data_IF_072106392842
#
_entry.id   IF_072106392842
#
_cell.length_a   1.000
_cell.length_b   1.000
_cell.length_c   1.000
_cell.angle_alpha   90.00
_cell.angle_beta   90.00
_cell.angle_gamma   90.00
#
_symmetry.space_group_name_H-M   'P 1'
#
loop_
_entity.id
_entity.type
_entity.pdbx_description
1 polymer ?
#
# COMPACT_ATOMS: atom_id res chain seq x y z
N UNK A 1 18.04 -49.13 66.13
CA UNK A 1 16.75 -49.93 65.48
C UNK A 1 15.94 -49.11 64.67
N UNK A 2 16.49 -49.08 63.41
CA UNK A 2 16.29 -48.06 61.97
C UNK A 2 15.30 -48.89 61.15
N UNK A 3 14.06 -48.86 60.99
CA UNK A 3 13.33 -48.96 59.85
C UNK A 3 12.34 -47.87 59.13
N UNK A 4 13.06 -47.50 57.92
CA UNK A 4 12.83 -46.73 56.70
C UNK A 4 11.52 -48.38 56.28
N UNK A 5 10.38 -47.89 55.06
CA UNK A 5 9.65 -48.40 54.33
C UNK A 5 8.79 -48.53 54.41
N UNK A 6 7.39 -48.11 53.43
CA UNK A 6 7.56 -47.86 51.49
C UNK A 6 6.26 -47.44 51.39
N UNK A 7 6.22 -46.63 50.35
CA UNK A 7 4.60 -46.21 49.87
C UNK A 7 4.86 -46.33 48.94
N UNK A 8 4.36 -47.72 48.01
CA UNK A 8 4.36 -47.75 46.66
C UNK A 8 2.80 -46.90 45.58
N UNK A 9 3.04 -46.63 44.69
CA UNK A 9 2.20 -45.80 43.70
C UNK A 9 1.09 -46.85 43.18
N UNK A 10 0.03 -46.63 42.79
CA UNK A 10 0.05 -47.06 41.32
C UNK A 10 -1.19 -45.99 41.23
N UNK A 11 -0.71 -46.25 39.99
CA UNK A 11 -1.36 -45.66 38.35
C UNK A 11 -2.56 -46.04 38.05
N UNK A 12 -4.10 -45.59 38.31
CA UNK A 12 -4.81 -46.02 37.57
C UNK A 12 -5.38 -45.32 36.28
N UNK A 13 -5.45 -45.14 35.03
CA UNK A 13 -5.83 -44.86 33.79
C UNK A 13 -7.05 -44.47 34.34
N UNK A 14 -7.30 -43.18 33.41
CA UNK A 14 -8.89 -42.75 32.84
C UNK A 14 -9.62 -44.16 32.21
N UNK A 15 -10.62 -44.67 32.44
CA UNK A 15 -11.81 -45.48 32.01
C UNK A 15 -12.53 -44.08 31.56
N UNK A 16 -12.63 -44.37 30.42
CA UNK A 16 -13.54 -43.57 29.27
C UNK A 16 -15.27 -44.10 29.91
N UNK A 17 -15.67 -43.18 30.25
CA UNK A 17 -16.93 -42.74 30.68
C UNK A 17 -18.09 -43.89 29.86
N UNK A 18 -18.40 -44.94 29.75
CA UNK A 18 -19.62 -45.71 29.47
C UNK A 18 -20.78 -45.07 28.92
N UNK A 19 -21.15 -43.80 28.26
CA UNK A 19 -22.26 -43.50 27.87
C UNK A 19 -22.95 -44.18 27.04
N UNK A 20 -23.88 -45.21 27.69
CA UNK A 20 -24.65 -46.22 27.51
C UNK A 20 -26.18 -45.90 27.13
N UNK A 21 -26.25 -44.83 25.67
CA UNK A 21 -27.40 -44.92 25.02
C UNK A 21 -28.24 -45.86 24.59
N UNK A 22 -29.83 -45.60 25.45
CA UNK A 22 -30.65 -46.56 25.37
C UNK A 22 -31.15 -47.19 24.51
N UNK A 23 -30.42 -47.45 22.99
CA UNK A 23 -30.67 -47.77 21.57
C UNK A 23 -30.77 -49.28 21.48
N UNK A 24 -30.99 -49.78 20.74
CA UNK A 24 -31.19 -50.98 20.41
C UNK A 24 -29.75 -50.52 19.56
N UNK A 25 -28.76 -51.96 19.39
CA UNK A 25 -28.07 -52.62 18.79
C UNK A 25 -28.07 -52.54 17.34
N UNK A 26 -29.04 -52.55 16.71
CA UNK A 26 -29.97 -52.55 15.31
C UNK A 26 -29.60 -50.95 15.50
N UNK A 27 -29.92 -50.07 16.14
CA UNK A 27 -30.21 -48.66 16.11
C UNK A 27 -28.64 -47.78 15.49
N UNK A 28 -27.62 -48.35 16.54
CA UNK A 28 -26.32 -47.96 16.58
C UNK A 28 -25.59 -48.15 15.55
N UNK A 29 -25.61 -49.51 14.95
CA UNK A 29 -25.19 -50.01 13.60
C UNK A 29 -25.63 -48.98 12.26
N UNK A 30 -27.08 -48.75 12.59
CA UNK A 30 -27.76 -47.57 11.44
C UNK A 30 -27.02 -46.12 11.94
N UNK A 31 -26.60 -45.75 12.74
CA UNK A 31 -26.03 -44.20 13.12
C UNK A 31 -25.10 -44.45 12.89
N UNK A 32 -23.84 -45.10 12.74
CA UNK A 32 -22.77 -45.55 12.63
C UNK A 32 -22.68 -45.26 11.33
N UNK A 33 -24.02 -46.39 10.23
CA UNK A 33 -23.31 -46.58 8.62
C UNK A 33 -24.02 -44.83 8.21
N UNK A 34 -24.88 -44.25 8.77
CA UNK A 34 -24.72 -42.95 8.27
C UNK A 34 -23.87 -42.12 8.54
N UNK A 35 -23.27 -42.00 9.59
CA UNK A 35 -22.52 -41.38 9.90
C UNK A 35 -20.68 -41.62 8.76
N UNK A 36 -20.72 -42.64 8.69
CA UNK A 36 -19.88 -43.11 7.61
C UNK A 36 -19.98 -42.66 5.89
N UNK A 37 -21.21 -43.31 5.78
CA UNK A 37 -21.87 -42.20 4.62
C UNK A 37 -21.61 -40.76 4.56
N UNK A 38 -22.02 -40.13 5.58
CA UNK A 38 -21.54 -38.87 5.25
C UNK A 38 -20.66 -38.34 5.73
N UNK A 39 -19.73 -38.99 6.30
CA UNK A 39 -17.97 -38.75 5.96
C UNK A 39 -17.80 -39.42 4.56
N UNK A 40 -17.67 -40.26 3.89
CA UNK A 40 -17.61 -40.47 2.28
C UNK A 40 -18.16 -39.44 1.73
N UNK A 41 -19.27 -38.95 1.19
CA UNK A 41 -20.00 -37.47 0.95
C UNK A 41 -18.92 -36.50 0.80
N UNK A 42 -18.64 -36.36 2.08
CA UNK A 42 -17.52 -34.72 2.67
C UNK A 42 -16.07 -35.36 2.19
N UNK A 43 -15.73 -36.80 1.96
CA UNK A 43 -14.49 -37.02 1.16
C UNK A 43 -14.39 -37.06 -0.15
N UNK A 44 -16.35 -36.84 -0.69
CA UNK A 44 -15.62 -36.92 -2.26
C UNK A 44 -15.90 -35.72 -2.74
N UNK A 45 -16.59 -34.75 -2.07
CA UNK A 45 -16.31 -33.21 -2.15
C UNK A 45 -15.11 -32.83 -1.88
N UNK A 46 -14.04 -32.60 -1.28
CA UNK A 46 -13.18 -32.74 -0.93
C UNK A 46 -11.76 -32.91 -2.09
N UNK A 47 -12.40 -34.00 -2.29
CA UNK A 47 -11.78 -34.80 -3.69
C UNK A 47 -12.20 -33.74 -4.63
N UNK A 48 -13.34 -33.88 -5.20
CA UNK A 48 -13.72 -32.89 -5.82
C UNK A 48 -13.12 -31.65 -6.03
N UNK A 49 -13.20 -30.84 -4.70
CA UNK A 49 -12.86 -29.50 -4.83
C UNK A 49 -10.76 -29.41 -5.08
N UNK A 50 -10.39 -30.28 -4.53
CA UNK A 50 -9.31 -30.65 -5.02
C UNK A 50 -8.58 -30.66 -6.41
N UNK A 51 -9.12 -31.53 -6.96
CA UNK A 51 -9.50 -32.02 -8.31
C UNK A 51 -10.04 -30.26 -9.21
N UNK A 52 -10.75 -29.81 -8.88
CA UNK A 52 -11.10 -28.47 -9.38
C UNK A 52 -10.01 -27.38 -9.31
N UNK A 53 -8.88 -27.80 -7.96
CA UNK A 53 -7.82 -26.86 -8.05
C UNK A 53 -6.77 -27.24 -8.96
N UNK A 54 -6.78 -28.54 -9.13
CA UNK A 54 -5.90 -29.17 -10.10
C UNK A 54 -6.13 -28.66 -11.34
N UNK A 55 -7.74 -29.00 -11.52
CA UNK A 55 -7.71 -28.71 -13.10
C UNK A 55 -7.73 -26.97 -13.02
N UNK A 56 -7.88 -26.02 -12.50
CA UNK A 56 -7.46 -24.48 -12.85
C UNK A 56 -6.24 -24.57 -12.63
N UNK A 57 -5.12 -25.34 -12.43
CA UNK A 57 -3.97 -25.06 -12.35
C UNK A 57 -3.06 -25.82 -13.63
N UNK A 58 -3.71 -26.87 -14.25
CA UNK A 58 -3.13 -27.53 -15.53
C UNK A 58 -3.82 -26.71 -17.10
N UNK A 59 -4.73 -25.61 -16.51
CA UNK A 59 -4.59 -24.79 -18.22
C UNK A 59 -3.93 -23.29 -17.40
N UNK A 60 -2.85 -23.24 -17.14
CA UNK A 60 -1.93 -22.12 -17.16
C UNK A 60 -0.46 -22.85 -16.77
N UNK A 61 0.10 -22.34 -17.52
CA UNK A 61 1.90 -23.11 -18.23
C UNK A 61 1.66 -24.11 -18.93
N UNK A 62 1.83 -23.92 -20.02
CA UNK A 62 3.92 -24.01 -20.14
C UNK A 62 4.25 -22.17 -21.07
N UNK A 63 5.36 -22.08 -21.34
CA UNK A 63 6.48 -22.68 -21.05
C UNK A 63 7.70 -21.78 -20.95
N UNK A 64 8.84 -21.44 -19.22
CA UNK A 64 10.28 -21.47 -20.31
C UNK A 64 10.86 -21.53 -18.52
N UNK A 65 11.72 -22.51 -18.83
CA UNK A 65 13.19 -21.91 -18.27
C UNK A 65 13.96 -23.11 -18.87
N UNK A 66 14.99 -22.71 -19.68
CA UNK A 66 16.65 -23.31 -20.09
C UNK A 66 17.41 -22.71 -20.40
N UNK A 67 18.13 -21.94 -20.17
CA UNK A 67 19.74 -21.53 -20.03
C UNK A 67 19.94 -21.81 -21.94
N UNK A 68 20.48 -20.80 -22.87
CA UNK A 68 21.62 -21.38 -23.37
C UNK A 68 22.28 -19.46 -23.95
N UNK A 69 23.31 -19.55 -23.28
CA UNK A 69 24.46 -18.99 -24.04
C UNK A 69 25.07 -19.25 -25.77
N UNK A 70 25.10 -18.18 -26.93
CA UNK A 70 26.27 -17.95 -27.39
C UNK A 70 25.55 -17.49 -28.97
N UNK A 71 26.20 -16.06 -29.42
CA UNK A 71 26.79 -15.73 -30.66
C UNK A 71 26.38 -16.05 -31.78
N UNK A 72 26.54 -14.86 -32.36
CA UNK A 72 26.54 -14.38 -33.80
C UNK A 72 25.32 -13.79 -34.72
N UNK A 73 25.35 -12.57 -35.13
CA UNK A 73 25.97 -11.96 -36.41
C UNK A 73 25.91 -12.28 -37.67
N UNK A 74 25.55 -11.48 -38.50
CA UNK A 74 25.31 -11.44 -39.88
C UNK A 74 23.35 -11.65 -40.44
N UNK A 75 22.99 -11.35 -41.51
CA UNK A 75 22.94 -9.94 -42.20
C UNK A 75 21.82 -9.69 -43.13
N UNK A 76 21.98 -8.91 -44.28
CA UNK A 76 20.38 -8.54 -44.96
C UNK A 76 20.80 -9.60 -46.44
N UNK A 77 19.34 -9.92 -46.84
CA UNK A 77 18.52 -8.99 -47.71
C UNK A 77 17.47 -9.88 -48.68
N UNK A 78 16.55 -9.15 -49.05
CA UNK A 78 15.26 -9.73 -50.07
C UNK A 78 15.26 -10.17 -51.38
N UNK A 79 14.32 -11.03 -51.81
CA UNK A 79 13.36 -11.04 -53.18
C UNK A 79 12.50 -11.92 -52.96
N UNK A 80 11.21 -11.46 -53.74
CA UNK A 80 10.47 -12.60 -54.57
C UNK A 80 9.21 -12.35 -54.00
N UNK A 81 8.28 -11.98 -55.00
CA UNK A 81 7.06 -11.68 -54.95
C UNK A 81 6.33 -13.03 -55.39
N UNK A 82 4.97 -13.29 -54.75
CA UNK A 82 3.89 -12.99 -55.89
C UNK A 82 2.46 -13.44 -54.84
N UNK A 83 1.56 -13.17 -55.84
CA UNK A 83 -0.09 -12.84 -55.24
C UNK A 83 -0.68 -13.74 -54.75
N UNK A 84 -1.90 -13.62 -54.00
CA UNK A 84 -3.18 -14.11 -54.16
C UNK A 84 -4.30 -13.51 -53.10
N UNK A 85 -5.48 -12.82 -53.73
CA UNK A 85 -6.75 -12.90 -53.16
C UNK A 85 -6.92 -12.34 -51.51
N UNK A 86 -7.63 -11.00 -52.23
CA UNK A 86 -9.07 -10.49 -51.15
C UNK A 86 -9.97 -11.57 -51.28
N UNK A 87 -11.25 -10.87 -50.91
CA UNK A 87 -12.21 -10.35 -49.69
C UNK A 87 -12.37 -10.94 -48.37
N UNK A 88 -13.83 -10.40 -47.69
CA UNK A 88 -14.39 -8.52 -47.37
C UNK A 88 -13.99 -8.09 -46.39
N UNK A 89 -13.69 -6.77 -45.78
CA UNK A 89 -14.82 -5.88 -45.07
C UNK A 89 -15.58 -5.72 -43.83
N UNK A 90 -14.76 -5.13 -42.52
CA UNK A 90 -15.59 -4.49 -41.60
C UNK A 90 -14.55 -3.17 -41.71
N UNK A 91 -15.98 -2.03 -42.00
CA UNK A 91 -15.36 -0.43 -41.45
C UNK A 91 -14.42 -0.36 -40.50
N UNK A 92 -13.60 0.40 -40.52
CA UNK A 92 -12.77 1.31 -39.44
C UNK A 92 -13.32 2.89 -39.76
N UNK A 93 -13.80 3.07 -38.97
CA UNK A 93 -14.02 4.43 -38.69
C UNK A 93 -13.03 5.68 -38.27
N UNK A 94 -12.28 6.46 -38.79
CA UNK A 94 -11.70 7.20 -38.05
C UNK A 94 -11.74 8.00 -37.85
N UNK A 95 -11.82 8.86 -36.26
CA UNK A 95 -12.21 9.62 -35.55
C UNK A 95 -10.64 10.11 -34.98
N UNK A 96 -9.44 10.43 -35.85
CA UNK A 96 -8.70 11.49 -35.35
C UNK A 96 -8.68 12.76 -35.91
N UNK A 97 -9.77 12.86 -36.17
CA UNK A 97 -9.92 14.68 -36.83
C UNK A 97 -10.61 15.68 -36.19
N UNK A 98 -11.22 15.17 -34.96
CA UNK A 98 -12.59 16.17 -33.95
C UNK A 98 -11.48 16.71 -32.98
N UNK A 99 -9.97 15.73 -32.44
CA UNK A 99 -9.49 15.85 -30.84
C UNK A 99 -8.53 17.53 -31.34
N UNK A 100 -8.51 17.92 -32.30
CA UNK A 100 -8.15 19.42 -32.46
C UNK A 100 -8.27 20.46 -32.56
N UNK A 101 -9.76 20.26 -32.55
CA UNK A 101 -10.45 21.39 -32.03
C UNK A 101 -11.19 22.17 -30.74
N UNK A 102 -11.00 21.07 -29.85
CA UNK A 102 -11.43 21.55 -28.87
C UNK A 102 -10.28 22.05 -27.99
N UNK A 103 -9.15 21.82 -27.94
CA UNK A 103 -7.92 22.37 -26.92
C UNK A 103 -7.14 24.06 -26.97
N UNK A 104 -8.32 24.97 -28.20
CA UNK A 104 -8.23 26.03 -28.38
C UNK A 104 -8.69 27.15 -27.25
N UNK A 105 -9.92 26.84 -25.86
CA UNK A 105 -11.12 27.49 -25.30
C UNK A 105 -10.43 27.77 -24.26
N UNK A 106 -9.69 27.24 -23.16
CA UNK A 106 -9.09 27.66 -21.94
C UNK A 106 -7.88 28.06 -21.74
N UNK A 107 -7.36 28.76 -22.17
CA UNK A 107 -6.10 29.22 -21.86
C UNK A 107 -6.19 30.84 -22.54
N UNK A 108 -6.82 31.88 -21.96
CA UNK A 108 -6.55 32.92 -21.63
C UNK A 108 -7.01 33.49 -20.46
N UNK A 109 -6.38 34.15 -19.55
CA UNK A 109 -6.77 35.76 -18.74
C UNK A 109 -5.01 35.52 -18.39
N UNK A 110 -4.80 36.89 -19.48
CA UNK A 110 -3.73 37.42 -19.11
C UNK A 110 -3.70 38.98 -18.44
N UNK A 111 -3.24 39.39 -17.63
CA UNK A 111 -3.16 40.87 -17.40
C UNK A 111 -1.86 41.29 -16.20
N UNK A 112 -1.31 41.99 -15.96
CA UNK A 112 0.10 42.32 -16.77
C UNK A 112 1.50 42.54 -16.08
N UNK A 113 2.38 43.21 -16.97
CA UNK A 113 3.66 42.90 -16.46
C UNK A 113 4.31 44.69 -15.49
N UNK A 114 4.64 44.25 -14.56
CA UNK A 114 5.57 45.84 -13.98
C UNK A 114 7.22 45.32 -14.09
N UNK A 115 8.02 46.22 -14.74
CA UNK A 115 9.30 46.05 -15.10
C UNK A 115 10.07 46.10 -13.93
N UNK A 116 11.30 45.65 -14.15
CA UNK A 116 13.17 45.81 -13.51
C UNK A 116 13.42 46.27 -12.88
N UNK A 117 14.06 45.86 -11.76
CA UNK A 117 15.23 46.14 -11.68
C UNK A 117 16.56 44.99 -11.37
N UNK A 118 17.81 45.12 -11.45
CA UNK A 118 19.10 44.02 -11.74
C UNK A 118 19.54 44.11 -10.78
N UNK A 119 20.27 42.69 -10.62
CA UNK A 119 21.22 42.72 -9.79
C UNK A 119 21.71 41.91 -8.41
N UNK A 120 22.57 40.57 -8.21
CA UNK A 120 23.14 40.08 -7.28
C UNK A 120 22.33 38.90 -7.28
N UNK A 121 23.14 37.63 -8.06
CA UNK A 121 23.97 36.63 -7.61
C UNK A 121 23.56 36.01 -6.68
N UNK A 122 22.74 34.58 -6.45
CA UNK A 122 23.06 33.38 -5.68
C UNK A 122 22.72 32.35 -5.67
N UNK A 123 23.08 31.71 -6.74
CA UNK A 123 22.28 30.46 -7.26
C UNK A 123 22.75 29.16 -6.28
N UNK A 124 22.01 29.17 -5.17
CA UNK A 124 21.95 27.78 -4.89
C UNK A 124 20.60 26.77 -5.60
N UNK A 125 20.61 25.82 -5.67
CA UNK A 125 19.85 25.23 -7.02
C UNK A 125 18.79 24.44 -6.48
N UNK A 126 17.29 25.33 -6.68
CA UNK A 126 16.66 24.20 -6.54
C UNK A 126 15.85 23.89 -8.22
N UNK A 127 17.05 22.72 -8.26
CA UNK A 127 16.52 21.96 -9.49
C UNK A 127 14.94 20.83 -9.38
N UNK A 128 13.86 22.18 -10.06
CA UNK A 128 12.78 21.67 -10.24
C UNK A 128 12.59 19.84 -11.07
N UNK A 129 12.44 19.02 -10.09
CA UNK A 129 12.42 17.76 -9.81
C UNK A 129 11.24 17.36 -11.16
N UNK A 130 11.71 17.33 -12.81
CA UNK A 130 10.59 17.52 -13.34
C UNK A 130 10.68 15.64 -13.59
N UNK A 131 9.11 15.58 -13.23
CA UNK A 131 8.62 14.03 -13.27
C UNK A 131 8.72 14.20 -14.83
N UNK A 132 9.12 12.88 -15.37
CA UNK A 132 9.17 12.03 -17.12
C UNK A 132 8.19 10.91 -17.29
N UNK A 133 7.54 11.23 -18.02
CA UNK A 133 6.97 10.19 -18.17
C UNK A 133 5.81 10.24 -18.22
N UNK A 134 4.87 8.91 -19.07
CA UNK A 134 3.22 8.96 -18.58
C UNK A 134 2.71 7.29 -18.60
N UNK A 135 1.48 7.10 -17.78
CA UNK A 135 1.32 5.80 -17.53
C UNK A 135 0.03 5.71 -18.53
N UNK A 136 -0.12 4.67 -19.02
CA UNK A 136 -1.41 3.64 -19.88
C UNK A 136 -1.51 3.17 -19.10
N UNK A 137 -3.07 3.16 -18.95
CA UNK A 137 -3.88 1.78 -18.21
C UNK A 137 -5.21 2.11 -18.69
N UNK A 138 -6.03 0.87 -18.18
CA UNK A 138 -7.61 0.74 -18.62
C UNK A 138 -8.05 0.60 -17.12
N UNK A 139 -9.41 1.07 -17.25
CA UNK A 139 -10.37 1.05 -15.96
C UNK A 139 -11.88 0.35 -16.55
N UNK A 140 -12.34 0.06 -15.38
CA UNK A 140 -13.69 -0.89 -16.23
C UNK A 140 -14.28 -1.06 -14.37
N UNK A 141 -15.44 -0.69 -14.32
CA UNK A 141 -16.44 -0.71 -13.30
C UNK A 141 -17.60 -1.85 -13.81
N UNK A 142 -18.34 -2.51 -13.30
CA UNK A 142 -19.31 -3.38 -13.35
C UNK A 142 -20.26 -2.97 -11.76
N UNK A 143 -21.11 -2.22 -12.47
CA UNK A 143 -22.06 -1.67 -11.39
C UNK A 143 -22.71 -2.62 -10.92
N UNK A 144 -23.47 -4.08 -11.69
CA UNK A 144 -24.42 -4.37 -11.70
C UNK A 144 -23.52 -5.65 -10.06
N UNK A 145 -22.20 -6.04 -10.16
CA UNK A 145 -21.57 -6.92 -9.48
C UNK A 145 -20.62 -5.85 -8.14
N UNK A 146 -20.98 -4.71 -8.24
CA UNK A 146 -19.98 -3.71 -7.59
C UNK A 146 -18.39 -4.22 -7.87
N UNK A 147 -17.74 -4.27 -9.24
CA UNK A 147 -16.54 -5.04 -9.44
C UNK A 147 -15.90 -4.05 -10.16
N UNK A 148 -14.28 -4.19 -9.63
CA UNK A 148 -14.06 -2.81 -10.29
C UNK A 148 -12.76 -3.55 -10.72
N UNK A 149 -12.20 -3.46 -12.10
CA UNK A 149 -11.06 -3.71 -13.07
C UNK A 149 -10.03 -2.74 -13.30
N UNK A 150 -9.01 -2.75 -12.96
CA UNK A 150 -7.70 -1.99 -13.44
C UNK A 150 -6.32 -3.01 -14.16
N UNK A 151 -6.30 -2.55 -15.37
CA UNK A 151 -5.64 -3.13 -15.71
C UNK A 151 -4.08 -1.89 -16.03
N UNK A 152 -2.95 -2.77 -15.74
CA UNK A 152 -1.70 -1.12 -16.50
C UNK A 152 -1.27 -2.01 -17.46
N UNK A 153 -0.94 -1.12 -18.61
CA UNK A 153 -0.47 -1.78 -19.42
C UNK A 153 0.22 -1.45 -19.88
N UNK A 154 0.73 0.01 -19.84
CA UNK A 154 3.03 0.46 -20.40
C UNK A 154 2.63 1.75 -19.46
N UNK A 155 4.31 1.66 -18.99
CA UNK A 155 4.68 3.33 -18.92
C UNK A 155 5.74 3.55 -19.76
N UNK A 156 5.66 5.09 -20.66
CA UNK A 156 6.02 5.52 -21.14
C UNK A 156 7.28 6.74 -20.58
N UNK A 157 8.24 7.13 -21.56
CA UNK A 157 8.98 8.04 -21.27
C UNK A 157 10.20 8.12 -20.20
N UNK A 158 10.37 7.36 -19.12
CA UNK A 158 10.32 7.02 -17.91
C UNK A 158 12.47 7.80 -17.83
N UNK A 159 13.04 8.55 -17.72
CA UNK A 159 14.44 8.94 -17.96
C UNK A 159 15.09 8.07 -17.04
N UNK A 160 15.94 7.23 -17.47
CA UNK A 160 17.33 6.79 -17.01
C UNK A 160 18.44 7.83 -16.81
N UNK A 161 18.87 7.87 -15.58
CA UNK A 161 20.10 8.88 -15.18
C UNK A 161 20.76 7.97 -16.02
N UNK A 162 21.43 8.28 -17.21
CA UNK A 162 22.74 8.11 -18.17
C UNK A 162 22.97 6.63 -18.29
N UNK A 163 22.87 6.04 -17.48
CA UNK A 163 22.69 4.42 -17.33
C UNK A 163 21.76 3.90 -17.11
N UNK A 164 20.88 3.58 -18.43
CA UNK A 164 19.60 2.69 -18.39
C UNK A 164 19.77 0.74 -18.75
N UNK A 165 21.19 0.44 -17.49
CA UNK A 165 20.89 -0.52 -16.90
C UNK A 165 20.95 -0.83 -15.75
N UNK A 166 20.34 0.53 -14.89
CA UNK A 166 20.29 0.34 -13.65
C UNK A 166 18.49 0.27 -13.91
N UNK A 167 17.54 0.40 -14.32
CA UNK A 167 15.85 0.63 -14.54
C UNK A 167 15.19 -0.26 -14.22
N UNK A 168 14.44 -0.46 -12.62
CA UNK A 168 13.77 -2.16 -12.38
C UNK A 168 11.72 -1.55 -12.58
N UNK A 169 11.53 -0.71 -13.13
CA UNK A 169 10.49 -0.49 -12.80
C UNK A 169 9.03 -1.24 -12.37
N UNK A 170 8.52 -1.09 -11.38
CA UNK A 170 7.18 -1.52 -11.23
C UNK A 170 6.32 -0.42 -11.13
N UNK A 171 5.09 -0.77 -11.22
CA UNK A 171 4.04 0.38 -10.82
C UNK A 171 3.08 -0.41 -9.64
N UNK A 172 2.96 0.83 -8.45
CA UNK A 172 2.08 0.39 -7.01
C UNK A 172 0.77 0.52 -7.24
N UNK A 173 -0.20 -0.08 -7.01
CA UNK A 173 -1.65 0.49 -7.55
C UNK A 173 -2.43 0.88 -6.12
N UNK A 174 -3.00 1.46 -5.88
CA UNK A 174 -3.77 1.41 -4.83
C UNK A 174 -5.34 2.27 -4.80
N UNK A 175 -5.89 1.65 -4.23
CA UNK A 175 -7.34 2.07 -4.12
C UNK A 175 -7.94 3.03 -3.05
N UNK A 176 -7.56 4.14 -3.49
CA UNK A 176 -8.16 5.87 -2.08
C UNK A 176 -9.79 5.98 -2.22
N UNK A 177 -9.83 5.76 -0.90
CA UNK A 177 -11.36 6.48 -0.48
C UNK A 177 -11.06 7.71 0.48
N UNK A 178 -11.80 8.86 -0.36
CA UNK A 178 -11.77 10.17 0.24
C UNK A 178 -12.95 9.76 2.04
N UNK A 179 -12.12 10.14 2.84
CA UNK A 179 -13.68 10.41 3.84
C UNK A 179 -14.33 11.82 4.02
N UNK A 180 -14.95 11.72 4.30
CA UNK A 180 -15.80 13.10 4.15
C UNK A 180 -15.61 14.13 5.71
N UNK A 181 -15.13 13.61 7.05
CA UNK A 181 -14.34 14.52 8.04
C UNK A 181 -12.92 14.52 7.76
N UNK A 182 -12.22 15.32 7.83
CA UNK A 182 -11.00 15.50 7.81
C UNK A 182 -11.23 17.12 8.53
N UNK A 183 -10.82 16.63 10.69
CA UNK A 183 -11.02 17.56 11.35
C UNK A 183 -10.27 18.48 10.84
N UNK A 184 -9.99 19.88 10.89
CA UNK A 184 -9.67 20.98 10.73
C UNK A 184 -8.52 21.05 10.87
N UNK A 185 -7.23 20.78 10.18
CA UNK A 185 -5.88 21.34 10.32
C UNK A 185 -5.32 22.73 10.09
N UNK A 186 -5.16 23.49 10.94
CA UNK A 186 -4.44 24.84 10.82
C UNK A 186 -3.48 24.41 10.60
N UNK A 187 -3.21 24.69 9.11
CA UNK A 187 -2.01 24.63 7.93
C UNK A 187 -1.39 26.16 8.79
N UNK A 188 -0.04 26.35 9.00
CA UNK A 188 0.72 27.52 9.00
C UNK A 188 0.48 28.27 7.92
N UNK A 189 -0.40 28.57 7.18
CA UNK A 189 -0.21 29.60 5.77
C UNK A 189 -1.74 29.83 5.67
N UNK A 190 -2.38 30.32 6.40
CA UNK A 190 -3.69 30.81 6.91
C UNK A 190 -5.02 30.60 5.50
N UNK A 191 -4.80 28.97 4.95
CA UNK A 191 -5.68 28.70 3.99
C UNK A 191 -5.78 27.64 4.02
N UNK A 192 -7.30 27.87 4.90
CA UNK A 192 -8.14 26.53 5.08
C UNK A 192 -8.51 25.15 4.00
N UNK A 193 -7.88 24.66 3.65
CA UNK A 193 -8.35 23.25 3.09
C UNK A 193 -8.66 22.10 3.46
N UNK A 194 -9.69 21.64 3.49
CA UNK A 194 -9.87 20.80 4.60
C UNK A 194 -9.25 19.27 3.85
N UNK A 195 -8.25 18.91 5.13
CA UNK A 195 -7.26 17.91 4.13
C UNK A 195 -8.33 17.07 4.75
N UNK A 196 -8.43 16.28 2.98
CA UNK A 196 -9.74 15.02 3.13
C UNK A 196 -8.80 13.79 3.79
N UNK A 197 -9.18 12.97 4.66
CA UNK A 197 -8.47 11.95 5.24
C UNK A 197 -8.88 10.79 4.39
N UNK A 198 -7.70 10.13 3.79
CA UNK A 198 -7.86 9.11 2.57
C UNK A 198 -7.25 7.77 3.33
N UNK A 199 -7.93 6.58 2.92
CA UNK A 199 -8.24 5.41 3.28
C UNK A 199 -7.67 4.53 2.17
N UNK A 200 -6.62 3.52 2.14
CA UNK A 200 -6.21 2.96 1.71
C UNK A 200 -7.38 1.44 1.63
N UNK A 201 -8.15 0.92 0.39
CA UNK A 201 -8.93 0.08 0.32
C UNK A 201 -8.27 -0.86 0.15
N UNK A 202 -7.52 -1.19 -1.09
CA UNK A 202 -6.67 -1.99 -1.52
C UNK A 202 -5.42 -1.50 -2.21
N UNK A 203 -4.32 -2.29 -2.30
CA UNK A 203 -2.91 -2.56 -2.57
C UNK A 203 -2.62 -3.13 -3.87
N UNK A 204 -1.65 -3.05 -4.84
CA UNK A 204 -1.65 -3.98 -5.88
C UNK A 204 -0.10 -3.73 -6.23
N UNK A 205 0.78 -4.61 -6.58
CA UNK A 205 2.02 -4.24 -7.58
C UNK A 205 1.75 -5.30 -8.95
N UNK A 206 2.60 -4.29 -9.78
CA UNK A 206 2.81 -5.17 -10.94
C UNK A 206 3.95 -6.13 -10.62
N UNK A 207 4.22 -6.72 -11.89
CA UNK A 207 5.80 -7.51 -12.42
C UNK A 207 6.74 -6.54 -11.90
N UNK A 208 7.74 -6.63 -11.73
CA UNK A 208 9.45 -6.19 -11.60
C UNK A 208 9.64 -5.80 -13.68
N UNK A 209 10.17 -5.46 -14.07
CA UNK A 209 10.21 -5.17 -15.20
C UNK A 209 11.86 -4.89 -15.49
N UNK A 210 12.85 -5.15 -15.35
CA UNK A 210 14.22 -5.03 -15.71
C UNK A 210 14.85 -4.40 -17.31
N UNK A 211 15.45 -3.17 -16.94
CA UNK A 211 16.44 -2.59 -17.68
C UNK A 211 15.50 -1.40 -19.39
N UNK A 212 14.52 -1.15 -18.74
CA UNK A 212 13.23 -0.27 -19.50
C UNK A 212 12.98 0.44 -19.09
N UNK A 213 13.26 1.49 -20.04
CA UNK A 213 12.31 2.68 -19.85
C UNK A 213 10.74 2.71 -20.13
N UNK A 214 10.71 1.89 -20.74
CA UNK A 214 9.07 1.90 -21.56
C UNK A 214 8.62 0.59 -21.40
N UNK A 215 8.42 -0.08 -19.78
CA UNK A 215 7.87 -1.15 -19.45
C UNK A 215 6.45 -1.52 -19.88
N UNK A 216 6.12 -2.96 -20.51
CA UNK A 216 4.86 -3.50 -20.78
C UNK A 216 4.81 -4.26 -19.33
N UNK A 217 3.43 -4.17 -19.14
CA UNK A 217 2.75 -4.89 -17.87
C UNK A 217 1.59 -5.97 -18.21
N UNK A 218 0.39 -5.30 -18.78
CA UNK A 218 -0.93 -5.78 -19.24
C UNK A 218 -0.90 -7.05 -17.78
N UNK A 219 -1.03 -6.49 -16.69
CA UNK A 219 -1.16 -7.22 -15.45
C UNK A 219 -3.04 -6.20 -15.32
N UNK A 220 -3.37 -7.48 -14.70
CA UNK A 220 -5.02 -6.96 -14.60
C UNK A 220 -5.09 -7.12 -13.21
N UNK A 221 -5.94 -6.37 -12.06
CA UNK A 221 -6.45 -6.60 -10.77
C UNK A 221 -7.75 -5.74 -10.72
N UNK A 222 -8.30 -6.70 -9.66
CA UNK A 222 -9.38 -6.41 -9.68
C UNK A 222 -9.95 -6.24 -8.05
N UNK A 223 -11.14 -5.56 -7.99
CA UNK A 223 -11.47 -5.96 -5.84
C UNK A 223 -13.26 -5.88 -6.14
N UNK A 224 -13.73 -6.24 -5.50
CA UNK A 224 -15.44 -6.04 -5.16
C UNK A 224 -15.30 -4.70 -4.41
N UNK A 225 -16.20 -3.62 -4.48
CA UNK A 225 -16.92 -2.77 -4.03
C UNK A 225 -17.65 -2.86 -2.91
N UNK A 226 -17.82 -3.09 -1.61
CA UNK A 226 -19.16 -3.00 -1.14
C UNK A 226 -20.59 -1.96 -1.52
N UNK A 227 -21.64 -2.50 -1.09
CA UNK A 227 -22.50 -2.02 -1.99
C UNK A 227 -22.70 -0.81 -2.03
N UNK A 228 -22.14 0.21 -1.33
CA UNK A 228 -22.66 1.43 -1.47
C UNK A 228 -22.07 2.19 -2.89
N UNK A 229 -23.59 2.78 -3.61
CA UNK A 229 -23.76 2.99 -4.77
C UNK A 229 -22.98 4.30 -5.14
N UNK A 230 -22.62 5.26 -4.06
CA UNK A 230 -22.03 6.45 -4.02
C UNK A 230 -20.49 5.92 -3.32
N UNK A 231 -19.96 5.10 -3.73
CA UNK A 231 -18.59 4.71 -2.47
C UNK A 231 -17.70 5.14 -4.03
N UNK A 232 -18.12 4.72 -5.29
CA UNK A 232 -16.86 4.92 -6.66
C UNK A 232 -16.72 6.56 -6.46
N UNK A 233 -17.77 7.20 -6.57
CA UNK A 233 -17.83 8.67 -6.57
C UNK A 233 -16.84 9.07 -5.44
N UNK A 234 -16.24 8.81 -4.21
CA UNK A 234 -14.93 9.02 -3.25
C UNK A 234 -14.16 8.28 -3.57
N UNK A 235 -14.18 7.39 -4.43
CA UNK A 235 -12.71 6.63 -4.85
C UNK A 235 -11.70 7.20 -5.70
N UNK A 236 -10.48 7.20 -5.62
CA UNK A 236 -9.50 7.74 -6.16
C UNK A 236 -8.30 6.79 -6.23
N UNK A 237 -8.20 6.07 -8.14
CA UNK A 237 -6.72 5.59 -8.19
C UNK A 237 -5.80 6.10 -7.69
N UNK A 238 -4.95 5.77 -7.30
CA UNK A 238 -2.98 6.48 -7.04
C UNK A 238 -3.13 5.38 -7.91
N UNK A 239 -1.77 5.55 -9.08
CA UNK A 239 -0.60 4.64 -9.14
C UNK A 239 0.53 5.34 -8.84
N UNK A 240 1.65 4.57 -8.96
CA UNK A 240 2.71 5.51 -8.42
C UNK A 240 3.71 4.31 -9.48
N UNK A 241 4.56 4.95 -10.27
CA UNK A 241 5.43 4.00 -11.07
C UNK A 241 6.63 4.46 -10.07
N UNK A 242 7.69 2.81 -9.34
CA UNK A 242 8.81 3.20 -8.48
C UNK A 242 9.84 2.50 -9.19
N UNK A 243 11.25 2.19 -8.87
CA UNK A 243 12.07 1.64 -9.35
C UNK A 243 12.57 0.99 -8.12
N UNK A 244 12.39 -0.49 -8.49
CA UNK A 244 12.87 -1.46 -7.38
C UNK A 244 14.48 -1.32 -7.14
N UNK A 245 14.86 -1.50 -6.07
CA UNK A 245 15.75 -1.67 -5.59
C UNK A 245 15.96 -2.68 -4.50
N UNK A 246 17.24 -3.78 -4.59
CA UNK A 246 17.39 -5.07 -3.91
C UNK A 246 17.82 -4.42 -2.47
N UNK A 247 18.43 -3.48 -2.31
CA UNK A 247 19.65 -3.39 -1.11
C UNK A 247 19.29 -1.98 -0.47
N UNK A 248 18.72 -1.40 -1.29
CA UNK A 248 17.76 -0.06 -0.40
C UNK A 248 16.28 0.19 -0.76
N UNK A 249 15.56 1.61 -0.44
CA UNK A 249 14.32 1.63 -0.43
C UNK A 249 13.81 1.98 -1.95
N UNK A 250 12.77 1.44 -2.54
CA UNK A 250 12.42 1.80 -3.63
C UNK A 250 12.43 3.31 -4.42
N UNK A 251 13.15 3.91 -5.46
CA UNK A 251 12.43 5.03 -5.19
C UNK A 251 11.29 5.47 -6.12
N UNK A 252 10.96 6.99 -6.09
CA UNK A 252 9.32 6.57 -6.53
C UNK A 252 9.94 8.12 -7.77
N UNK A 253 9.87 7.47 -9.59
CA UNK A 253 9.54 7.70 -10.44
C UNK A 253 8.77 8.66 -10.84
N UNK A 254 7.29 8.67 -10.18
CA UNK A 254 6.36 9.57 -10.37
C UNK A 254 4.99 8.65 -9.74
N UNK A 255 3.96 9.90 -10.22
CA UNK A 255 2.67 9.00 -9.34
C UNK A 255 1.62 9.37 -10.28
N UNK A 256 0.38 9.04 -10.78
CA UNK A 256 -0.43 9.27 -11.24
C UNK A 256 -2.02 9.10 -10.12
N UNK A 257 -3.09 10.11 -10.35
CA UNK A 257 -3.97 10.00 -9.20
C UNK A 257 -5.29 10.64 -10.37
N UNK A 258 -6.02 9.13 -10.11
CA UNK A 258 -7.40 9.27 -11.06
C UNK A 258 -8.70 9.21 -10.36
N UNK A 259 -9.13 10.46 -10.19
CA UNK A 259 -11.37 10.12 -9.62
C UNK A 259 -11.96 9.52 -10.29
N UNK A 260 -12.43 8.15 -9.53
CA UNK A 260 -13.20 6.95 -10.39
C UNK A 260 -14.70 7.50 -10.71
N UNK A 261 -15.40 8.64 -9.87
CA UNK A 261 -16.47 9.43 -9.53
C UNK A 261 -17.06 10.15 -10.64
N UNK A 262 -15.85 10.75 -11.34
CA UNK A 262 -16.19 11.69 -12.72
C UNK A 262 -15.87 11.36 -14.07
N UNK A 263 -15.60 9.62 -14.29
CA UNK A 263 -15.46 9.02 -15.32
C UNK A 263 -16.74 7.83 -15.57
N UNK A 264 -17.15 7.80 -16.96
CA UNK A 264 -17.61 6.66 -17.64
C UNK A 264 -16.58 5.21 -17.74
N UNK A 265 -16.76 4.91 -16.84
CA UNK A 265 -16.33 3.26 -16.38
C UNK A 265 -17.08 2.33 -16.36
N UNK A 266 -18.23 2.44 -17.35
CA UNK A 266 -19.25 1.41 -17.53
C UNK A 266 -18.95 0.60 -18.53
N UNK A 267 -17.82 0.71 -19.51
CA UNK A 267 -17.14 0.18 -20.61
C UNK A 267 -15.86 0.18 -20.02
N UNK A 268 -14.79 -0.52 -20.73
CA UNK A 268 -13.48 -0.75 -20.60
C UNK A 268 -13.02 0.65 -20.97
N UNK A 269 -12.48 2.23 -20.00
CA UNK A 269 -11.92 3.23 -20.67
C UNK A 269 -10.70 3.18 -20.13
N UNK A 270 -9.72 2.87 -21.39
CA UNK A 270 -8.40 3.46 -21.88
C UNK A 270 -7.93 5.11 -21.41
N UNK A 271 -6.74 5.51 -20.77
CA UNK A 271 -6.27 6.13 -20.14
C UNK A 271 -4.99 6.41 -20.10
N UNK A 272 -4.06 7.34 -20.78
CA UNK A 272 -2.84 7.86 -20.67
C UNK A 272 -2.61 9.15 -19.91
N UNK A 273 -2.03 9.49 -18.81
CA UNK A 273 -2.04 10.59 -17.57
C UNK A 273 -0.34 10.30 -17.45
N UNK A 274 0.27 11.57 -18.20
CA UNK A 274 1.41 11.84 -17.16
C UNK A 274 1.77 12.10 -15.90
N UNK A 275 3.04 11.34 -15.55
CA UNK A 275 3.49 11.26 -14.27
C UNK A 275 3.64 12.68 -13.31
N UNK A 276 2.74 12.75 -12.62
CA UNK A 276 3.22 13.90 -11.75
C UNK A 276 4.21 13.79 -10.39
N UNK A 277 4.35 14.64 -9.75
CA UNK A 277 5.42 14.50 -8.12
C UNK A 277 4.93 13.93 -7.58
N UNK A 278 5.11 13.38 -6.72
CA UNK A 278 3.91 12.03 -6.17
C UNK A 278 4.02 13.05 -4.46
N UNK A 279 2.60 13.02 -4.05
CA UNK A 279 2.39 13.91 -3.05
C UNK A 279 1.91 13.07 -1.96
N UNK A 280 1.90 13.63 -0.60
CA UNK A 280 1.99 13.01 0.86
C UNK A 280 0.00 12.77 1.23
N UNK A 281 -0.12 11.60 1.01
CA UNK A 281 -1.80 11.98 1.77
C UNK A 281 -2.05 11.30 3.03
N UNK A 282 -2.91 12.43 3.82
CA UNK A 282 -3.26 12.44 5.27
C UNK A 282 -3.89 11.11 5.34
N UNK A 283 -3.63 10.34 5.98
CA UNK A 283 -4.20 8.67 6.08
C UNK A 283 -4.70 8.71 7.25
N UNK A 284 -4.47 8.97 8.78
CA UNK A 284 -4.77 9.39 10.09
C UNK A 284 -4.19 10.43 10.78
N UNK A 285 -4.57 10.33 11.91
CA UNK A 285 -3.66 11.12 12.99
C UNK A 285 -3.55 10.53 14.37
N UNK A 286 -2.35 10.60 14.94
CA UNK A 286 -1.48 10.22 16.22
C UNK A 286 -1.63 10.76 17.37
N UNK A 287 -1.65 10.66 17.85
CA UNK A 287 -1.80 11.47 19.46
C UNK A 287 -0.36 10.87 20.28
N UNK A 288 0.42 11.67 20.19
CA UNK A 288 1.84 11.77 20.99
C UNK A 288 2.21 12.44 22.14
N UNK A 289 2.90 11.43 23.28
CA UNK A 289 3.53 12.04 24.11
C UNK A 289 5.02 12.28 24.24
N UNK A 290 5.47 13.72 24.20
CA UNK A 290 7.08 13.48 24.14
C UNK A 290 7.54 14.16 25.85
N UNK A 291 8.48 13.70 26.07
CA UNK A 291 9.20 14.18 27.87
C UNK A 291 10.65 13.86 27.36
N UNK A 292 11.27 14.77 27.35
CA UNK A 292 12.67 15.56 28.13
C UNK A 292 13.07 15.09 28.95
N UNK A 293 14.43 13.96 29.63
CA UNK A 293 15.03 14.07 30.86
C UNK A 293 15.98 14.20 30.75
N UNK A 294 16.99 15.44 30.67
CA UNK A 294 18.10 16.23 30.05
C UNK A 294 19.20 15.13 30.94
N UNK A 295 19.24 15.52 32.33
CA UNK A 295 20.26 14.63 33.26
C UNK A 295 20.59 13.27 33.15
N UNK A 296 19.32 12.53 32.33
CA UNK A 296 19.49 11.02 31.99
C UNK A 296 19.78 10.55 30.10
N UNK A 297 20.12 11.66 29.88
CA UNK A 297 19.33 11.69 28.46
C UNK A 297 18.59 11.13 27.96
N UNK A 298 17.44 10.84 28.11
CA UNK A 298 16.32 10.26 27.87
C UNK A 298 15.46 10.41 27.25
N UNK A 299 14.84 10.40 26.30
CA UNK A 299 13.30 11.08 25.67
C UNK A 299 12.34 9.59 25.82
N UNK A 300 11.31 9.97 26.22
CA UNK A 300 10.12 9.25 26.58
C UNK A 300 8.82 9.72 25.32
N UNK A 301 8.61 8.29 24.66
CA UNK A 301 8.26 9.09 23.64
C UNK A 301 6.54 8.08 24.13
N UNK A 302 5.34 8.88 23.74
CA UNK A 302 3.98 7.79 24.10
C UNK A 302 3.31 7.92 23.19
N UNK A 303 2.84 6.80 22.47
CA UNK A 303 1.79 6.37 21.88
C UNK A 303 0.43 6.24 22.74
N UNK A 304 -0.73 7.59 22.21
CA UNK A 304 -1.90 7.28 23.16
C UNK A 304 -2.85 6.23 21.93
N UNK A 305 -2.91 7.54 21.16
CA UNK A 305 -3.82 7.02 20.39
C UNK A 305 -4.04 7.06 18.82
N UNK A 306 -4.74 6.56 17.78
CA UNK A 306 -4.57 6.62 16.57
C UNK A 306 -6.20 6.42 15.83
N UNK A 307 -6.24 7.84 15.12
CA UNK A 307 -7.64 7.69 14.36
C UNK A 307 -7.45 7.85 12.73
N UNK A 308 -8.23 6.91 12.40
CA UNK A 308 -8.32 6.75 10.70
C UNK A 308 -9.49 6.61 10.24
N UNK A 309 -9.43 7.08 9.22
CA UNK A 309 -10.89 7.41 8.21
C UNK A 309 -11.71 5.95 8.42
N UNK A 310 -11.33 4.97 8.35
CA UNK A 310 -12.20 3.37 8.08
C UNK A 310 -13.05 3.53 9.54
N UNK A 311 -14.39 3.78 8.84
CA UNK A 311 -15.79 3.35 10.28
C UNK A 311 -15.88 1.98 10.27
N UNK A 312 -15.68 1.07 9.25
CA UNK A 312 -15.56 -0.34 9.84
C UNK A 312 -14.62 -1.41 10.39
N UNK A 313 -14.28 -1.73 11.26
CA UNK A 313 -13.17 -3.02 11.81
C UNK A 313 -13.50 -3.74 10.72
N UNK A 314 -12.33 -3.81 9.93
CA UNK A 314 -11.60 -4.66 8.72
C UNK A 314 -11.08 -5.82 10.38
N UNK A 315 -12.20 -7.03 9.64
CA UNK A 315 -12.42 -8.52 10.79
C UNK A 315 -10.34 -9.12 11.19
N UNK A 316 -11.07 -8.59 12.21
CA UNK A 316 -9.39 -8.96 13.16
C UNK A 316 -8.50 -8.70 12.47
N UNK A 317 -7.94 -7.61 11.93
CA UNK A 317 -7.04 -7.20 12.01
C UNK A 317 -6.02 -6.12 12.93
N UNK A 318 -5.15 -6.12 13.75
CA UNK A 318 -4.11 -5.85 14.70
C UNK A 318 -3.05 -4.29 14.12
N UNK A 319 -3.60 -3.28 14.73
CA UNK A 319 -2.63 -2.05 14.49
C UNK A 319 -1.23 -2.38 15.74
N UNK A 320 -0.09 -2.13 15.14
CA UNK A 320 0.80 -2.16 16.11
C UNK A 320 1.96 -0.86 15.43
N UNK A 321 2.48 0.16 15.72
CA UNK A 321 3.48 0.95 15.62
C UNK A 321 4.56 0.70 15.47
N UNK A 322 5.91 1.15 14.91
CA UNK A 322 7.56 1.20 15.28
C UNK A 322 7.74 2.57 15.24
N UNK A 323 8.51 2.79 16.68
CA UNK A 323 8.81 4.19 16.77
C UNK A 323 10.36 4.12 17.25
N UNK A 324 11.18 5.19 16.44
CA UNK A 324 12.79 5.18 16.03
C UNK A 324 12.69 6.50 16.11
N UNK A 325 13.92 6.59 17.20
CA UNK A 325 15.15 7.60 16.41
C UNK A 325 15.76 7.97 15.91
N UNK A 326 16.16 8.45 15.15
CA UNK A 326 17.09 9.30 14.03
C UNK A 326 17.72 10.29 14.16
N UNK A 327 19.15 10.30 15.06
CA UNK A 327 20.42 11.59 15.69
C UNK A 327 21.36 11.50 14.89
N UNK A 328 21.50 12.48 13.70
CA UNK A 328 22.00 12.87 12.53
C UNK A 328 22.24 11.71 11.89
N UNK A 329 23.32 11.30 11.56
CA UNK A 329 23.12 9.96 10.46
C UNK A 329 22.94 8.31 11.16
N UNK A 330 22.89 8.29 12.49
CA UNK A 330 23.00 7.48 13.78
C UNK A 330 21.46 7.19 13.77
N UNK A 331 20.47 5.91 13.45
CA UNK A 331 19.77 5.36 13.63
C UNK A 331 20.06 4.52 14.85
N UNK A 332 18.46 4.72 15.67
CA UNK A 332 18.74 4.45 16.81
C UNK A 332 16.96 3.06 16.90
N UNK A 333 17.85 1.54 17.06
CA UNK A 333 16.55 0.85 16.70
C UNK A 333 15.44 0.85 17.63
N UNK A 334 14.74 0.74 16.56
CA UNK A 334 13.17 0.85 16.53
C UNK A 334 12.56 0.39 18.08
N UNK A 335 11.85 0.93 18.19
CA UNK A 335 10.69 -0.09 19.74
C UNK A 335 9.81 -0.71 19.13
N UNK A 336 8.82 -1.64 18.97
CA UNK A 336 7.25 -1.50 18.71
C UNK A 336 6.72 -2.07 19.88
N UNK A 337 5.50 -1.23 19.88
CA UNK A 337 4.14 -1.28 20.65
C UNK A 337 3.41 -2.34 20.42
N UNK A 338 2.88 -2.82 21.56
CA UNK A 338 1.89 -4.33 22.08
C UNK A 338 0.80 -3.92 20.72
N UNK A 339 0.71 -5.12 19.68
CA UNK A 339 -0.20 -5.18 18.84
C UNK A 339 -2.01 -5.30 19.86
N UNK A 340 -2.81 -3.78 19.05
CA UNK A 340 -3.65 -3.78 19.96
C UNK A 340 -5.15 -4.47 18.73
N UNK A 341 -6.12 -4.70 18.77
CA UNK A 341 -7.58 -4.94 17.64
C UNK A 341 -7.27 -2.97 16.82
N UNK A 342 -7.67 -3.32 15.64
CA UNK A 342 -8.11 -2.16 15.08
C UNK A 342 -9.34 -1.56 15.46
N UNK A 343 -9.37 -0.22 15.51
CA UNK A 343 -11.01 0.45 15.66
C UNK A 343 -10.81 1.86 14.83
N UNK A 344 -11.66 2.67 14.56
CA UNK A 344 -11.37 3.81 13.91
C UNK A 344 -10.88 4.70 14.91
N UNK A 345 -10.94 4.95 16.15
CA UNK A 345 -10.02 5.31 17.17
C UNK A 345 -8.83 4.14 17.60
N UNK A 346 -8.16 3.73 17.64
CA UNK A 346 -7.45 2.74 18.05
C UNK A 346 -6.93 3.53 19.47
N UNK A 347 -6.72 3.09 20.29
CA UNK A 347 -5.59 3.49 22.30
C UNK A 347 -4.82 2.35 22.57
N UNK A 348 -3.90 2.89 22.16
CA UNK A 348 -2.40 2.50 23.01
C UNK A 348 -1.77 2.35 24.02
N UNK A 349 -1.83 4.10 25.21
CA UNK A 349 -1.82 4.18 25.74
C UNK A 349 -0.23 3.54 26.20
N UNK A 350 1.03 3.66 25.21
CA UNK A 350 2.09 2.79 25.68
C UNK A 350 3.42 3.66 25.51
N UNK A 351 4.21 3.89 26.47
CA UNK A 351 5.59 5.10 26.31
C UNK A 351 6.88 4.38 26.53
N UNK A 352 7.34 4.52 25.73
CA UNK A 352 8.56 3.80 24.95
C UNK A 352 9.83 5.00 24.99
N UNK A 353 10.67 4.51 25.77
CA UNK A 353 12.21 4.93 26.23
C UNK A 353 13.03 4.51 25.48
N UNK A 354 14.14 5.89 24.65
CA UNK A 354 14.88 5.76 24.54
C UNK A 354 15.80 6.75 24.65
N UNK A 355 17.10 6.05 25.22
CA UNK A 355 18.70 6.41 25.20
C UNK A 355 19.20 7.32 24.55
N UNK A 356 19.59 8.86 24.17
CA UNK A 356 20.47 9.77 23.49
C UNK A 356 21.85 9.36 23.26
N UNK A 357 22.21 9.29 21.69
CA UNK A 357 23.55 9.87 22.07
C UNK A 357 23.94 10.88 22.62
N UNK A 358 25.45 11.50 22.91
CA UNK A 358 25.73 12.53 23.45
C UNK A 358 25.91 13.51 22.27
N UNK A 359 24.84 14.34 21.68
CA UNK A 359 24.07 14.68 20.50
C UNK A 359 23.67 15.93 20.71
N UNK A 360 23.51 16.92 20.54
CA UNK A 360 22.61 17.86 20.30
C UNK A 360 21.17 17.36 20.12
N UNK A 361 19.76 18.11 20.95
CA UNK A 361 18.83 17.44 20.84
C UNK A 361 17.89 17.69 19.27
N UNK A 362 18.68 19.31 18.80
CA UNK A 362 18.27 20.06 17.54
C UNK A 362 18.40 18.60 16.37
N UNK A 363 19.47 18.02 16.49
CA UNK A 363 20.00 17.37 15.40
C UNK A 363 19.42 15.69 15.23
N UNK A 364 18.24 15.31 16.65
CA UNK A 364 17.22 13.95 16.44
C UNK A 364 16.02 14.46 15.58
N UNK A 365 15.27 13.49 15.31
CA UNK A 365 14.13 13.24 14.97
C UNK A 365 13.68 11.61 15.07
N UNK A 366 12.37 11.83 15.90
CA UNK A 366 11.16 10.53 16.00
C UNK A 366 11.22 10.25 14.76
N UNK A 367 10.82 8.98 14.28
CA UNK A 367 9.70 8.49 13.03
C UNK A 367 9.07 7.26 13.74
N UNK A 368 7.64 7.87 13.74
CA UNK A 368 6.26 7.09 13.79
C UNK A 368 5.98 6.15 12.49
N UNK A 369 5.89 5.14 12.81
CA UNK A 369 5.23 4.30 11.32
C UNK A 369 4.04 2.95 12.00
N UNK A 370 2.99 3.26 11.09
CA UNK A 370 2.05 2.34 12.24
C UNK A 370 1.99 1.32 10.93
N UNK A 371 1.30 0.58 11.42
CA UNK A 371 1.88 -0.82 10.28
C UNK A 371 -0.12 -1.86 11.03
N UNK A 372 -0.71 -2.30 10.55
CA UNK A 372 -1.84 -2.76 10.36
C UNK A 372 -1.26 -4.25 9.49
N UNK A 373 -1.89 -5.39 10.34
CA UNK A 373 -1.42 -6.78 10.05
C UNK A 373 -2.86 -7.58 10.15
N UNK A 374 -3.33 -8.15 8.96
CA UNK A 374 -4.83 -9.14 9.12
C UNK A 374 -4.02 -10.35 9.73
N UNK A 375 -5.39 -10.89 10.26
CA UNK A 375 -5.20 -12.05 11.30
C UNK A 375 -5.38 -13.30 10.46
N UNK A 376 -5.39 -12.94 9.30
CA UNK A 376 -5.63 -14.24 8.30
C UNK A 376 -3.84 -14.27 8.07
N UNK A 377 -3.14 -15.24 8.25
CA UNK A 377 -1.57 -15.73 8.74
C UNK A 377 -0.80 -15.42 7.07
N UNK A 378 -1.48 -15.35 5.54
CA UNK A 378 -0.86 -14.77 4.51
C UNK A 378 -0.97 -13.38 4.68
N UNK A 379 -0.66 -12.58 5.37
CA UNK A 379 -0.51 -11.00 4.40
C UNK A 379 0.40 -10.40 4.92
N UNK A 380 1.86 -10.04 4.67
CA UNK A 380 2.57 -8.87 4.42
C UNK A 380 1.67 -8.14 5.65
N UNK A 381 2.87 -7.14 6.11
CA UNK A 381 2.52 -6.25 7.55
C UNK A 381 2.37 -4.81 6.29
N UNK A 382 1.21 -4.48 6.34
CA UNK A 382 0.37 -3.42 5.24
C UNK A 382 0.99 -1.68 6.14
N UNK A 383 1.88 -1.18 5.75
CA UNK A 383 1.98 0.31 6.18
C UNK A 383 0.79 1.25 6.02
N UNK A 384 -0.02 1.70 7.30
CA UNK A 384 -0.76 2.58 7.32
C UNK A 384 -0.45 4.14 7.18
N UNK A 385 0.68 3.98 7.70
CA UNK A 385 1.05 5.58 7.90
C UNK A 385 2.18 5.75 8.05
N UNK A 386 3.00 6.65 8.00
CA UNK A 386 4.34 7.32 8.91
C UNK A 386 4.17 8.50 9.07
N UNK A 387 4.76 9.50 10.15
CA UNK A 387 5.01 10.88 10.53
C UNK A 387 6.65 10.38 11.41
N UNK A 388 7.13 11.98 11.21
CA UNK A 388 8.28 12.87 11.62
C UNK A 388 8.27 13.99 12.57
N UNK A 389 8.91 13.64 13.73
CA UNK A 389 8.52 14.62 14.83
C UNK A 389 10.05 15.38 14.81
N UNK A 390 10.29 16.40 14.51
CA UNK A 390 11.82 16.68 14.93
C UNK A 390 11.83 18.69 14.54
N UNK A 391 13.22 18.81 14.79
CA UNK A 391 13.71 20.27 14.40
C UNK A 391 13.98 19.73 13.11
N UNK A 392 13.33 20.69 12.19
CA UNK A 392 14.06 20.64 10.35
C UNK A 392 14.44 22.00 10.34
N UNK A 393 15.28 22.58 9.25
CA UNK A 393 15.49 23.69 9.15
C UNK A 393 14.57 24.59 8.29
N UNK A 394 13.92 23.87 7.96
CA UNK A 394 12.37 24.96 6.85
C UNK A 394 11.46 24.26 7.75
N UNK A 395 11.40 23.77 8.78
CA UNK A 395 9.59 23.97 9.92
C UNK A 395 9.80 23.52 10.60
N UNK A 396 9.70 24.34 11.57
CA UNK A 396 9.89 24.17 13.13
C UNK A 396 8.61 23.77 13.46
N UNK A 397 8.43 22.26 13.85
CA UNK A 397 7.91 21.57 14.81
C UNK A 397 7.29 21.91 16.28
N UNK A 398 6.19 22.22 16.25
CA UNK A 398 5.70 22.84 17.32
C UNK A 398 5.80 21.93 18.73
N UNK A 399 5.37 20.45 18.15
CA UNK A 399 5.09 19.24 19.57
C UNK A 399 6.61 19.40 19.91
N UNK A 400 7.94 19.48 19.17
CA UNK A 400 9.37 19.38 19.70
C UNK A 400 9.55 20.67 20.37
N UNK A 401 9.06 21.69 19.37
CA UNK A 401 9.37 23.14 20.58
C UNK A 401 9.15 23.05 21.91
N UNK A 402 7.91 23.02 22.27
CA UNK A 402 7.02 22.82 23.64
C UNK A 402 7.37 21.87 24.68
N UNK A 403 7.93 20.50 23.94
CA UNK A 403 8.62 19.36 24.76
C UNK A 403 9.97 19.84 25.11
N UNK A 404 11.11 21.15 24.28
CA UNK A 404 12.20 21.29 24.81
C UNK A 404 12.06 22.17 25.94
N UNK A 405 10.57 23.23 25.46
CA UNK A 405 10.59 24.18 26.65
C UNK A 405 10.11 23.40 28.11
N UNK A 406 9.30 22.33 27.65
CA UNK A 406 8.93 21.76 29.26
C UNK A 406 9.36 20.50 29.47
N UNK A 407 10.82 21.23 29.91
CA UNK A 407 11.57 19.61 30.63
C UNK A 407 11.12 19.19 31.47
N UNK A 408 11.14 17.84 31.38
CA UNK A 408 10.62 17.13 32.44
C UNK A 408 9.42 16.70 32.77
N UNK A 409 8.89 17.56 31.94
CA UNK A 409 7.36 17.21 31.89
C UNK A 409 6.75 16.71 30.39
N UNK A 410 5.59 15.76 30.26
CA UNK A 410 4.86 15.10 29.19
C UNK A 410 4.07 16.26 28.51
N UNK A 411 4.33 16.59 27.21
CA UNK A 411 3.61 17.50 26.45
C UNK A 411 3.01 16.20 25.53
N UNK A 412 1.41 16.75 24.87
CA UNK A 412 0.44 15.80 24.35
C UNK A 412 0.02 16.16 22.79
N UNK A 413 0.63 15.74 21.98
CA UNK A 413 0.10 16.83 20.48
C UNK A 413 -0.78 15.85 19.81
N UNK A 414 -1.26 15.73 18.55
CA UNK A 414 -1.94 15.16 17.75
C UNK A 414 -0.52 15.47 16.73
N UNK A 415 -0.54 14.85 15.38
CA UNK A 415 0.27 14.59 14.22
C UNK A 415 -0.73 13.75 12.95
N UNK A 416 -0.41 14.97 12.20
CA UNK A 416 -0.83 13.85 10.55
C UNK A 416 0.18 12.69 10.20
N UNK A 417 -0.95 11.50 10.21
CA UNK A 417 -0.26 10.70 9.70
C UNK A 417 -0.31 10.20 7.93
N UNK A 418 1.22 10.50 7.69
CA UNK A 418 1.15 10.64 6.07
C UNK A 418 1.27 9.14 5.10
N UNK A 419 1.09 9.01 4.01
CA UNK A 419 1.11 8.00 3.12
C UNK A 419 2.49 8.26 1.80
#
# INVERSE_FOLDING_TARGET
>A
MLTFVEFPADVELLSTGQLRMPFSDAVKYCILGISILLLLVALAILIWQIFRCFSETHTSYPHQDTVNTDLLYSEEKPSGAENYASPPSTKVVDVRAEARRLTRCLSRASFPSEQNYAESDMREHQTINRVHGSLRFSVYYDQLQAFLVVTVLQVEGLVGSSQTSGLQPFVKIRLMWAGSEGTELESQEGQVTPSVLWTVLQEWRTRVVKGSCNPLYGDQFSCILQDNKDMINHITLRMEVRNFDKFSRHTVLGEIRVPLGKMNISFPLELQEDLQIPQKDLVGEVLLTLKYLPTSQRLEVGLLKVRTAIAEPSSDAVMHARISIQCNQSKLRYQKTSAVHRCPVTVFNEVLMFSLPDVPLEQCKILVSVYETPSTGRSNKCLLGHLSVGKDRSSEDEHWTLMVRSVRQPVAKWHGLLL
#
